data_IF_947692374172
#
_entry.id   IF_947692374172
#
_cell.length_a   1.000
_cell.length_b   1.000
_cell.length_c   1.000
_cell.angle_alpha   90.00
_cell.angle_beta   90.00
_cell.angle_gamma   90.00
#
_symmetry.space_group_name_H-M   'P 1'
#
loop_
_entity.id
_entity.type
_entity.pdbx_description
1 polymer ?
#
# COMPACT_ATOMS: atom_id res chain seq x y z
N UNK A 1 -22.58 -1.37 -7.56
CA UNK A 1 -21.26 -0.82 -7.74
C UNK A 1 -20.55 -1.97 -7.35
N UNK A 2 -19.56 -2.75 -7.84
CA UNK A 2 -19.16 -3.41 -7.57
C UNK A 2 -17.66 -3.21 -7.36
N UNK A 3 -17.44 -2.59 -5.86
CA UNK A 3 -16.25 -2.14 -5.50
C UNK A 3 -14.44 -2.50 -6.02
N UNK A 4 -14.21 -0.88 -6.35
CA UNK A 4 -13.05 -1.14 -7.27
C UNK A 4 -12.07 -2.03 -6.79
N UNK A 5 -12.07 -3.34 -7.41
CA UNK A 5 -11.54 -4.42 -7.39
C UNK A 5 -9.50 -4.28 -7.59
N UNK A 6 -8.71 -3.41 -6.84
CA UNK A 6 -7.85 -3.25 -6.74
C UNK A 6 -7.38 -2.15 -6.44
N UNK A 7 -8.14 -1.23 -6.91
CA UNK A 7 -7.20 0.00 -7.75
C UNK A 7 -6.64 1.11 -6.19
N UNK A 8 -7.30 0.97 -5.31
CA UNK A 8 -6.77 1.46 -3.97
C UNK A 8 -5.41 1.10 -3.86
N UNK A 9 -4.92 -0.36 -3.61
CA UNK A 9 -3.81 -0.51 -3.08
C UNK A 9 -2.96 -0.62 -4.20
N UNK A 10 -3.25 -0.84 -5.24
CA UNK A 10 -2.50 -0.38 -6.67
C UNK A 10 -2.13 1.19 -6.66
N UNK A 11 -2.82 2.25 -6.95
CA UNK A 11 -3.08 3.25 -6.61
C UNK A 11 -1.64 3.67 -5.33
N UNK A 12 -1.50 3.25 -4.43
CA UNK A 12 -0.97 3.09 -3.11
C UNK A 12 0.74 2.68 -3.58
N UNK A 13 0.79 1.63 -4.44
CA UNK A 13 1.92 1.43 -5.02
C UNK A 13 2.86 2.08 -5.76
N UNK A 14 1.71 2.26 -6.69
CA UNK A 14 1.97 3.59 -7.96
C UNK A 14 2.58 4.64 -7.22
N UNK A 15 2.02 5.53 -6.17
CA UNK A 15 2.44 6.64 -5.84
C UNK A 15 3.57 6.60 -4.78
N UNK A 16 3.43 5.35 -4.23
CA UNK A 16 4.90 4.85 -3.44
C UNK A 16 6.34 4.55 -4.18
N UNK A 17 6.15 4.12 -5.85
CA UNK A 17 7.41 4.31 -6.67
C UNK A 17 7.44 5.65 -7.01
N UNK A 18 6.29 6.21 -7.19
CA UNK A 18 6.73 7.42 -7.82
C UNK A 18 7.73 8.56 -7.15
N UNK A 19 7.67 8.50 -5.55
CA UNK A 19 8.41 9.17 -4.42
C UNK A 19 9.88 7.98 -4.16
N UNK A 20 10.05 7.38 -5.08
CA UNK A 20 11.21 6.60 -5.05
C UNK A 20 11.21 5.39 -3.29
N UNK A 21 9.74 5.32 -3.10
CA UNK A 21 9.57 4.84 -1.80
C UNK A 21 8.59 3.60 -1.81
N UNK A 22 8.81 2.59 -1.34
CA UNK A 22 8.25 1.18 -1.07
C UNK A 22 6.98 1.23 -0.46
N UNK A 23 5.87 0.41 -0.66
CA UNK A 23 4.91 -0.21 -0.02
C UNK A 23 5.08 -1.68 0.32
N UNK A 24 4.71 -2.19 1.91
CA UNK A 24 4.85 -3.67 1.68
C UNK A 24 3.70 -3.77 2.94
N UNK A 25 3.05 -4.61 3.09
CA UNK A 25 1.51 -5.14 3.49
C UNK A 25 1.90 -6.76 3.94
N UNK A 26 1.33 -6.61 5.90
CA UNK A 26 1.49 -7.71 6.24
C UNK A 26 0.24 -8.11 6.79
N UNK A 27 -0.44 -8.99 6.55
CA UNK A 27 -1.62 -9.55 7.10
C UNK A 27 -1.70 -10.85 7.54
N UNK A 28 -2.55 -10.91 8.82
CA UNK A 28 -2.84 -12.21 9.35
C UNK A 28 -4.10 -12.63 9.78
N UNK A 29 -4.79 -13.44 9.47
CA UNK A 29 -6.18 -13.89 10.11
C UNK A 29 -6.22 -13.84 11.37
N UNK A 30 -6.74 -13.03 11.94
CA UNK A 30 -7.67 -12.68 13.27
C UNK A 30 -6.53 -11.79 14.06
N UNK A 31 -5.24 -11.06 13.30
CA UNK A 31 -4.33 -10.20 13.62
C UNK A 31 -4.54 -8.67 13.18
N UNK A 32 -5.65 -8.77 12.22
CA UNK A 32 -5.61 -7.43 11.20
C UNK A 32 -4.43 -7.45 10.31
N UNK A 33 -4.65 -6.15 9.42
CA UNK A 33 -3.61 -5.82 8.54
C UNK A 33 -2.53 -4.54 9.00
N UNK A 34 -1.86 -4.55 8.40
CA UNK A 34 -0.48 -3.42 8.48
C UNK A 34 -0.08 -3.03 6.91
N UNK A 35 -0.21 -1.87 6.70
CA UNK A 35 0.29 -1.27 5.50
C UNK A 35 1.32 -0.56 5.62
N UNK A 36 2.08 -0.54 5.50
CA UNK A 36 3.44 0.99 5.74
C UNK A 36 3.95 1.03 4.45
N UNK A 37 4.23 2.46 4.50
CA UNK A 37 4.97 3.43 3.02
C UNK A 37 6.11 3.58 4.22
N UNK A 38 7.15 3.16 3.17
CA UNK A 38 8.51 4.21 3.67
C UNK A 38 8.81 5.14 2.17
N UNK A 39 9.40 6.57 2.58
CA UNK A 39 9.93 7.06 1.42
C UNK A 39 11.18 7.98 1.72
N UNK A 40 11.65 8.47 1.15
CA UNK A 40 13.47 8.96 1.51
C UNK A 40 12.53 10.13 1.71
N UNK A 41 13.44 11.32 2.83
CA UNK A 41 13.51 12.41 3.55
C UNK A 41 14.43 13.00 2.85
N UNK A 42 14.47 13.99 1.93
CA UNK A 42 15.42 15.36 1.74
C UNK A 42 15.81 16.18 3.07
#
# INVERSE_FOLDING_TARGET
VEGARGLGLLGMKERAALLEGTLTIHSEPGKGTRVTVEVPVA
#
